data_IF_032827772145
#
_entry.id   IF_032827772145
#
_cell.length_a   1.000
_cell.length_b   1.000
_cell.length_c   1.000
_cell.angle_alpha   90.00
_cell.angle_beta   90.00
_cell.angle_gamma   90.00
#
_symmetry.space_group_name_H-M   'P 1'
#
loop_
_entity.id
_entity.type
_entity.pdbx_description
1 polymer ?
#
# COMPACT_ATOMS: atom_id res chain seq x y z
N UNK A 1 -13.79 -10.83 -9.83
CA UNK A 1 -12.72 -9.89 -10.72
C UNK A 1 -13.21 -8.65 -10.16
N UNK A 2 -12.14 -7.73 -9.90
CA UNK A 2 -12.01 -6.24 -9.93
C UNK A 2 -12.97 -5.78 -11.40
N UNK A 3 -13.64 -4.64 -11.49
CA UNK A 3 -13.92 -3.39 -12.86
C UNK A 3 -13.66 -2.74 -12.06
N UNK A 4 -12.70 -1.80 -13.00
CA UNK A 4 -12.46 -0.39 -13.12
C UNK A 4 -13.26 0.81 -13.63
N UNK A 5 -14.67 0.91 -13.14
CA UNK A 5 -15.39 2.16 -13.69
C UNK A 5 -14.78 2.96 -13.76
N UNK A 6 -15.20 3.96 -14.69
CA UNK A 6 -14.59 5.65 -14.54
C UNK A 6 -15.35 6.51 -13.77
N UNK A 7 -15.27 7.20 -13.18
CA UNK A 7 -15.81 8.18 -11.84
C UNK A 7 -16.07 9.57 -12.78
N UNK A 8 -16.66 10.00 -11.45
CA UNK A 8 -16.19 11.72 -12.24
C UNK A 8 -14.61 12.21 -12.31
N UNK A 9 -14.72 13.51 -13.10
CA UNK A 9 -13.00 13.57 -13.29
C UNK A 9 -12.13 12.06 -13.44
N UNK A 10 -12.82 11.69 -14.64
CA UNK A 10 -11.92 10.36 -15.23
C UNK A 10 -10.90 9.41 -14.86
N UNK A 11 -10.99 9.31 -13.57
CA UNK A 11 -10.18 8.71 -12.49
C UNK A 11 -10.65 7.04 -12.71
N UNK A 12 -10.12 6.02 -12.60
CA UNK A 12 -10.67 4.84 -12.50
C UNK A 12 -10.38 4.62 -11.08
N UNK A 13 -11.70 3.95 -10.84
CA UNK A 13 -11.63 2.71 -9.47
C UNK A 13 -11.82 1.68 -9.51
N UNK A 14 -11.37 1.04 -8.73
CA UNK A 14 -11.14 -0.46 -8.64
C UNK A 14 -12.75 -0.96 -7.63
N UNK A 15 -13.67 -1.54 -8.02
CA UNK A 15 -15.20 -2.10 -7.42
C UNK A 15 -15.00 -3.06 -7.62
N UNK A 16 -15.79 -3.61 -6.85
CA UNK A 16 -16.24 -5.36 -6.45
C UNK A 16 -17.47 -5.54 -6.84
N UNK A 17 -18.55 -6.95 -7.13
CA UNK A 17 -19.71 -6.87 -7.64
C UNK A 17 -19.86 -8.17 -7.08
N UNK A 18 -21.29 -8.54 -6.33
CA UNK A 18 -21.74 -9.86 -5.78
C UNK A 18 -22.67 -9.77 -6.76
N UNK A 19 -22.89 -10.94 -7.81
CA UNK A 19 -24.01 -11.04 -8.67
C UNK A 19 -24.75 -11.97 -7.80
N UNK A 20 -26.54 -11.91 -7.67
CA UNK A 20 -27.11 -13.45 -7.34
C UNK A 20 -27.86 -13.24 -8.63
N UNK A 21 -28.39 -14.22 -9.84
CA UNK A 21 -29.42 -14.99 -10.46
C UNK A 21 -30.46 -15.48 -9.97
N UNK A 22 -31.33 -15.00 -9.39
CA UNK A 22 -32.35 -15.88 -8.85
C UNK A 22 -33.62 -16.28 -9.72
N UNK A 23 -33.82 -17.79 -10.05
CA UNK A 23 -34.89 -18.00 -11.22
C UNK A 23 -36.37 -17.58 -10.42
N UNK A 24 -37.32 -17.16 -11.55
CA UNK A 24 -38.83 -17.03 -10.90
C UNK A 24 -39.63 -17.68 -11.66
N UNK A 25 -40.01 -18.44 -10.54
CA UNK A 25 -41.10 -19.84 -11.22
C UNK A 25 -42.59 -19.41 -11.34
N UNK A 26 -43.47 -19.44 -12.63
CA UNK A 26 -44.62 -18.85 -12.82
C UNK A 26 -45.75 -20.23 -12.13
N UNK A 27 -46.90 -19.91 -11.93
CA UNK A 27 -48.19 -20.69 -11.83
C UNK A 27 -47.89 -22.64 -12.18
N UNK A 28 -47.19 -22.60 -13.28
CA UNK A 28 -47.17 -23.51 -13.90
C UNK A 28 -46.11 -24.87 -13.60
N UNK A 29 -45.27 -24.09 -12.74
CA UNK A 29 -43.92 -24.85 -12.15
C UNK A 29 -42.63 -24.56 -12.62
N UNK A 30 -43.77 -23.54 -14.03
CA UNK A 30 -41.88 -23.36 -15.22
C UNK A 30 -41.36 -21.42 -15.19
N UNK A 31 -39.80 -21.82 -15.69
CA UNK A 31 -38.83 -20.58 -15.20
C UNK A 31 -39.91 -19.81 -15.93
N UNK A 32 -40.29 -18.37 -15.83
CA UNK A 32 -40.94 -17.92 -16.18
C UNK A 32 -40.16 -16.06 -16.72
N UNK A 33 -38.52 -16.09 -15.46
CA UNK A 33 -37.98 -15.55 -15.86
C UNK A 33 -36.55 -15.45 -14.55
N UNK A 34 -35.90 -14.54 -14.75
CA UNK A 34 -35.21 -14.32 -13.90
C UNK A 34 -34.74 -12.71 -13.15
N UNK A 35 -34.20 -13.09 -11.66
CA UNK A 35 -34.39 -11.51 -11.10
C UNK A 35 -32.89 -11.58 -10.71
N UNK A 36 -31.91 -10.34 -11.63
CA UNK A 36 -30.82 -10.26 -11.23
C UNK A 36 -30.37 -9.40 -10.24
N UNK A 37 -30.01 -9.26 -9.04
CA UNK A 37 -29.13 -8.76 -7.99
C UNK A 37 -27.83 -8.67 -8.10
N UNK A 38 -27.03 -7.30 -8.57
CA UNK A 38 -25.93 -6.74 -8.34
C UNK A 38 -25.91 -5.88 -7.03
N UNK A 39 -24.56 -6.42 -6.02
CA UNK A 39 -24.04 -5.61 -4.69
C UNK A 39 -22.90 -5.40 -4.78
N UNK A 40 -22.90 -4.00 -4.77
CA UNK A 40 -21.78 -3.38 -4.21
C UNK A 40 -20.97 -3.77 -3.15
N UNK A 41 -19.50 -4.60 -2.97
CA UNK A 41 -19.00 -5.07 -2.19
C UNK A 41 -17.20 -4.52 -2.36
N UNK A 42 -17.32 -3.55 -2.77
CA UNK A 42 -15.91 -2.90 -2.83
C UNK A 42 -15.45 -2.75 -1.30
N UNK A 43 -16.03 -1.63 -0.35
CA UNK A 43 -15.75 -1.62 0.83
C UNK A 43 -15.36 -2.51 1.66
N UNK A 44 -15.99 -3.82 1.36
CA UNK A 44 -15.94 -5.02 2.51
C UNK A 44 -14.33 -6.25 2.17
N UNK A 45 -14.53 -5.83 0.25
CA UNK A 45 -13.08 -6.81 -0.47
C UNK A 45 -12.18 -5.85 0.57
N UNK A 46 -11.62 -4.46 -0.06
CA UNK A 46 -10.77 -3.26 0.43
C UNK A 46 -10.51 -3.61 1.77
N UNK A 47 -11.73 -3.92 3.19
CA UNK A 47 -11.18 -3.58 4.44
C UNK A 47 -11.09 -5.43 4.64
N UNK A 48 -11.28 -6.49 3.84
CA UNK A 48 -11.07 -7.74 4.79
C UNK A 48 -9.25 -8.12 3.97
N UNK A 49 -8.77 -7.06 2.52
CA UNK A 49 -7.43 -7.17 2.37
C UNK A 49 -6.37 -6.90 3.27
N UNK A 50 -7.09 -5.21 4.04
CA UNK A 50 -6.32 -4.52 4.80
C UNK A 50 -5.98 -5.13 6.14
N UNK A 51 -7.46 -5.82 6.76
CA UNK A 51 -7.56 -6.64 7.94
C UNK A 51 -6.08 -8.11 7.74
N UNK A 52 -6.58 -8.94 6.71
CA UNK A 52 -5.76 -9.58 6.35
C UNK A 52 -4.18 -9.37 6.65
N UNK A 53 -4.01 -8.35 5.88
CA UNK A 53 -2.14 -7.76 5.81
C UNK A 53 -1.93 -7.67 7.49
N UNK A 54 -2.87 -6.73 8.04
CA UNK A 54 -2.55 -6.39 9.58
C UNK A 54 -2.44 -7.41 10.10
N UNK A 55 -3.26 -8.43 10.35
CA UNK A 55 -3.26 -10.09 10.54
C UNK A 55 -1.94 -10.93 10.45
N UNK A 56 -1.54 -10.84 9.12
CA UNK A 56 -0.34 -11.46 8.79
C UNK A 56 0.98 -10.83 9.47
N UNK A 57 0.97 -9.62 9.71
CA UNK A 57 1.95 -8.68 10.46
C UNK A 57 1.63 -9.27 12.16
N UNK A 58 0.92 -9.27 12.47
CA UNK A 58 0.90 -9.65 13.47
C UNK A 58 0.65 -10.83 14.26
N UNK A 59 0.65 -11.80 13.22
CA UNK A 59 1.33 -13.49 13.52
C UNK A 59 2.10 -13.56 13.84
N UNK A 60 2.67 -14.77 14.33
CA UNK A 60 4.21 -15.28 14.59
C UNK A 60 4.51 -15.74 13.13
N UNK A 61 6.12 -15.10 13.15
CA UNK A 61 6.79 -15.67 11.99
C UNK A 61 6.38 -17.39 11.61
N UNK A 62 6.18 -17.76 10.62
CA UNK A 62 6.30 -19.01 9.99
C UNK A 62 7.56 -19.71 10.18
N UNK A 63 8.49 -18.76 9.95
CA UNK A 63 9.72 -19.23 9.90
C UNK A 63 10.52 -19.12 11.02
N UNK A 64 11.41 -19.81 11.61
CA UNK A 64 12.46 -19.52 12.79
C UNK A 64 12.93 -18.83 12.61
N UNK A 65 13.67 -18.48 11.66
CA UNK A 65 14.99 -17.68 11.95
C UNK A 65 14.96 -16.51 10.64
N UNK A 66 13.42 -15.80 10.81
CA UNK A 66 12.73 -14.67 9.92
C UNK A 66 13.79 -13.29 11.04
N UNK A 67 13.63 -12.56 9.78
CA UNK A 67 14.21 -11.01 10.36
C UNK A 67 12.87 -10.62 10.83
N UNK A 68 12.60 -9.84 11.44
CA UNK A 68 11.36 -8.73 11.79
C UNK A 68 11.42 -8.15 10.02
N UNK A 69 12.57 -7.76 9.57
CA UNK A 69 11.90 -7.13 8.78
C UNK A 69 11.71 -8.04 7.36
N UNK A 70 12.04 -8.96 7.08
CA UNK A 70 11.21 -9.93 6.03
C UNK A 70 9.84 -10.63 6.95
N UNK A 71 9.68 -11.05 8.16
CA UNK A 71 7.89 -11.13 8.12
C UNK A 71 7.22 -9.94 7.54
N UNK A 72 8.15 -8.36 8.34
CA UNK A 72 6.64 -7.77 7.70
C UNK A 72 6.81 -7.56 6.47
N UNK A 73 7.90 -7.75 5.67
CA UNK A 73 7.39 -7.29 4.10
C UNK A 73 6.73 -8.61 3.36
N UNK A 74 7.35 -10.07 3.56
CA UNK A 74 6.49 -11.06 3.67
C UNK A 74 5.49 -11.05 3.63
N UNK A 75 4.92 -10.38 4.52
CA UNK A 75 3.07 -9.62 4.93
C UNK A 75 2.33 -8.73 3.86
N UNK A 76 3.48 -7.55 3.93
CA UNK A 76 3.24 -6.70 3.05
C UNK A 76 2.60 -6.87 1.37
N UNK A 77 3.74 -8.09 1.19
CA UNK A 77 3.63 -8.71 -0.52
C UNK A 77 2.62 -9.11 -0.98
N UNK A 78 1.54 -9.79 0.54
CA UNK A 78 0.47 -10.26 0.51
C UNK A 78 -0.48 -9.20 -0.07
N UNK A 79 -0.48 -7.96 0.02
CA UNK A 79 -1.08 -6.88 -0.46
C UNK A 79 -0.78 -5.52 -1.43
N UNK A 80 0.19 -6.28 -2.13
CA UNK A 80 0.71 -5.32 -3.62
C UNK A 80 -0.71 -4.46 -4.25
N UNK A 81 -2.19 -4.62 -4.14
CA UNK A 81 -3.17 -4.52 -4.87
C UNK A 81 -3.04 -2.27 -4.00
N UNK A 82 -3.11 -2.68 -2.29
CA UNK A 82 -2.91 -1.36 -1.35
C UNK A 82 -1.68 -1.02 -1.32
N UNK A 83 -0.61 -1.67 -1.62
CA UNK A 83 0.55 -1.73 -1.09
C UNK A 83 1.62 -1.33 -2.02
N UNK A 84 1.51 -0.84 -3.21
CA UNK A 84 2.42 -1.04 -4.42
C UNK A 84 4.34 -1.12 -4.23
N UNK A 85 4.45 -0.41 -3.01
CA UNK A 85 5.80 0.08 -2.62
C UNK A 85 5.91 0.12 -1.30
N UNK A 86 6.68 -0.05 -0.52
CA UNK A 86 6.89 0.30 0.54
C UNK A 86 9.24 -0.22 0.68
N UNK A 87 9.53 0.42 2.01
CA UNK A 87 10.61 0.49 1.85
C UNK A 87 10.86 0.68 3.59
N UNK A 88 12.21 -0.10 4.29
CA UNK A 88 11.94 0.16 5.21
C UNK A 88 13.73 0.04 6.01
N UNK A 89 14.39 1.14 6.73
CA UNK A 89 15.24 1.23 7.12
C UNK A 89 15.81 0.89 8.69
N UNK A 90 16.51 0.66 9.13
CA UNK A 90 17.22 1.03 10.46
C UNK A 90 17.73 2.07 10.93
N UNK A 91 17.91 2.92 12.18
CA UNK A 91 18.45 3.82 12.25
C UNK A 91 19.55 3.63 13.45
N UNK A 92 20.56 3.95 12.75
CA UNK A 92 21.88 4.21 14.02
C UNK A 92 21.57 5.63 14.61
N UNK A 93 20.93 6.17 15.71
CA UNK A 93 20.55 7.35 16.15
C UNK A 93 21.25 7.13 17.03
N UNK A 94 22.30 9.03 16.74
CA UNK A 94 23.34 9.22 17.42
C UNK A 94 22.56 10.88 17.55
N UNK A 95 23.19 11.61 18.76
CA UNK A 95 23.19 13.35 18.83
C UNK A 95 23.65 13.88 17.84
N UNK A 96 24.18 13.67 16.87
CA UNK A 96 25.07 14.36 15.66
C UNK A 96 25.05 13.90 14.63
N UNK A 97 24.42 12.21 14.36
CA UNK A 97 24.06 11.80 13.22
C UNK A 97 23.22 11.07 13.10
N UNK A 98 22.42 10.51 12.11
CA UNK A 98 21.24 9.38 12.47
C UNK A 98 21.46 8.84 10.68
N UNK A 99 22.53 7.18 10.83
CA UNK A 99 22.64 6.69 10.27
C UNK A 99 21.45 5.77 9.42
N UNK A 100 20.97 5.68 8.53
CA UNK A 100 19.98 4.91 8.08
C UNK A 100 20.60 4.05 7.26
N UNK A 101 20.07 2.83 7.32
CA UNK A 101 20.78 1.43 6.53
C UNK A 101 19.06 1.00 6.08
N UNK A 102 19.72 0.50 4.64
CA UNK A 102 18.02 -0.17 3.92
C UNK A 102 18.22 -1.73 4.41
N UNK A 103 16.91 -2.25 4.99
CA UNK A 103 16.56 -3.39 5.27
C UNK A 103 15.80 -4.24 4.44
N UNK A 104 15.18 -3.70 3.95
CA UNK A 104 14.08 -4.43 2.82
C UNK A 104 13.06 -3.10 1.86
N UNK A 105 12.89 -3.64 0.72
CA UNK A 105 11.92 -2.39 -0.54
C UNK A 105 11.15 -3.72 -1.53
N UNK A 106 10.19 -3.23 -1.68
CA UNK A 106 9.18 -3.43 -2.46
C UNK A 106 8.66 -2.45 -3.32
N UNK A 107 8.43 -3.56 -4.85
CA UNK A 107 7.83 -2.16 -5.87
C UNK A 107 8.75 -1.42 -6.30
N UNK A 108 10.22 -1.32 -6.26
CA UNK A 108 11.39 -0.92 -6.14
C UNK A 108 12.35 -1.02 -7.74
N UNK A 109 12.34 -0.19 -8.58
CA UNK A 109 12.23 -0.66 -9.68
C UNK A 109 13.72 -1.80 -9.60
N UNK A 110 14.54 -2.52 -10.46
CA UNK A 110 15.37 -3.92 -10.21
C UNK A 110 17.06 -3.47 -9.47
N UNK A 111 17.05 -2.00 -10.17
CA UNK A 111 18.39 -1.38 -9.80
C UNK A 111 18.05 -0.35 -8.33
N UNK A 112 16.81 -0.76 -8.21
CA UNK A 112 16.85 0.12 -7.06
C UNK A 112 16.16 1.59 -7.24
N UNK A 113 15.94 2.94 -6.38
CA UNK A 113 15.21 3.93 -6.84
C UNK A 113 16.50 5.01 -5.83
N UNK A 114 16.99 6.20 -7.03
CA UNK A 114 17.82 7.27 -6.08
C UNK A 114 17.01 7.67 -4.89
N UNK A 115 15.57 7.67 -4.40
CA UNK A 115 15.21 7.86 -2.94
C UNK A 115 15.75 7.29 -2.28
N UNK A 116 15.31 5.87 -2.30
CA UNK A 116 15.59 5.42 -1.65
C UNK A 116 16.98 4.05 -1.51
N UNK A 117 18.12 5.30 -1.29
CA UNK A 117 19.78 4.69 -1.21
C UNK A 117 19.98 3.76 -0.48
N UNK A 118 20.53 2.97 -0.44
CA UNK A 118 20.72 1.71 0.64
C UNK A 118 21.77 1.89 2.06
N UNK A 119 22.08 2.95 1.98
CA UNK A 119 22.57 3.72 3.01
C UNK A 119 22.50 5.33 3.02
N UNK A 120 22.12 6.53 4.36
CA UNK A 120 21.64 7.67 4.26
C UNK A 120 21.94 8.13 5.70
N UNK A 121 22.30 9.26 5.33
CA UNK A 121 22.57 9.92 6.94
C UNK A 121 21.48 10.97 6.92
N UNK A 122 20.48 10.64 8.12
CA UNK A 122 19.86 12.26 7.83
C UNK A 122 20.06 13.90 7.94
N UNK A 123 20.77 13.72 8.38
CA UNK A 123 21.67 15.01 9.05
C UNK A 123 22.60 15.72 7.83
N UNK A 124 23.35 14.21 6.96
CA UNK A 124 23.58 14.74 5.41
C UNK A 124 22.38 15.34 4.29
N UNK A 125 23.10 16.28 3.45
CA UNK A 125 22.49 16.66 2.72
C UNK A 125 21.16 17.88 2.99
N UNK A 126 20.44 17.96 2.01
CA UNK A 126 19.44 19.86 1.87
C UNK A 126 18.32 18.54 1.06
N UNK A 127 18.52 17.78 0.20
CA UNK A 127 17.35 17.43 -0.86
C UNK A 127 16.84 15.88 -0.64
N UNK A 128 15.84 15.45 -1.18
CA UNK A 128 15.21 13.99 -1.00
C UNK A 128 14.85 14.29 0.39
N UNK A 129 14.65 12.87 0.70
CA UNK A 129 13.76 12.41 2.05
C UNK A 129 14.66 13.06 3.77
N UNK A 130 15.86 13.07 3.66
CA UNK A 130 16.16 13.52 4.41
C UNK A 130 15.22 14.93 5.48
N UNK A 131 15.14 15.97 4.58
CA UNK A 131 14.71 17.29 5.46
C UNK A 131 13.32 16.71 6.07
N UNK A 132 12.54 15.42 5.13
CA UNK A 132 11.10 15.29 5.81
C UNK A 132 11.28 14.39 6.74
N UNK A 133 12.56 13.43 6.82
CA UNK A 133 12.55 12.75 7.81
C UNK A 133 12.89 13.77 9.42
N UNK A 134 14.21 14.45 9.45
CA UNK A 134 13.95 15.78 10.47
C UNK A 134 12.43 16.42 10.61
N UNK A 135 11.73 16.63 9.88
CA UNK A 135 10.62 17.31 10.11
C UNK A 135 9.76 16.26 10.99
N UNK A 136 9.10 14.98 10.49
CA UNK A 136 8.84 13.75 11.61
C UNK A 136 9.36 13.12 12.46
N UNK A 137 10.84 13.48 12.96
CA UNK A 137 11.86 13.22 14.02
C UNK A 137 10.97 14.66 14.95
N UNK A 138 11.14 15.61 14.73
CA UNK A 138 10.78 16.92 15.42
C UNK A 138 9.16 16.92 15.69
N UNK A 139 8.42 16.22 14.82
CA UNK A 139 7.12 17.00 15.11
C UNK A 139 6.36 15.14 15.78
N UNK A 140 7.07 14.15 15.92
CA UNK A 140 6.73 13.26 16.33
C UNK A 140 5.34 12.62 15.71
N UNK A 141 4.99 12.57 14.51
CA UNK A 141 3.85 12.72 13.74
C UNK A 141 4.04 12.15 12.22
N UNK A 142 3.21 11.21 11.80
CA UNK A 142 3.35 10.74 10.64
C UNK A 142 2.84 12.13 9.70
N UNK A 143 3.72 12.33 8.56
CA UNK A 143 3.73 13.39 7.51
C UNK A 143 2.93 12.56 6.42
N UNK A 144 2.10 13.25 5.53
CA UNK A 144 1.75 13.40 4.48
C UNK A 144 1.69 14.23 3.19
N UNK A 145 1.97 13.86 2.39
CA UNK A 145 2.60 14.10 0.97
C UNK A 145 1.89 14.18 0.04
N UNK A 146 1.34 15.55 -0.41
CA UNK A 146 0.34 15.40 -1.57
C UNK A 146 0.93 16.60 -2.77
N UNK A 147 1.09 16.03 -4.18
CA UNK A 147 0.82 16.96 -5.02
C UNK A 147 -0.02 17.92 -5.05
N UNK A 148 -0.99 18.08 -4.82
CA UNK A 148 -2.24 18.75 -4.51
C UNK A 148 -1.81 20.22 -4.01
N UNK A 149 -1.21 20.24 -2.78
CA UNK A 149 -0.07 21.14 -2.07
C UNK A 149 0.81 21.23 -2.66
N UNK A 150 1.48 20.65 -2.81
CA UNK A 150 2.77 20.63 -3.66
C UNK A 150 3.95 19.98 -2.03
N UNK A 151 3.52 19.76 -1.01
CA UNK A 151 4.26 19.28 -0.16
C UNK A 151 5.01 17.81 -0.86
N UNK A 152 4.40 17.39 -2.17
CA UNK A 152 5.29 16.11 -2.38
C UNK A 152 6.10 16.97 -3.75
N UNK A 153 7.56 16.54 -3.20
CA UNK A 153 8.58 16.95 -4.42
C UNK A 153 8.21 16.30 -6.00
N UNK A 154 7.99 16.84 -7.23
CA UNK A 154 7.75 16.27 -8.30
C UNK A 154 9.05 15.37 -8.66
N UNK A 155 10.48 15.72 -8.31
CA UNK A 155 11.34 14.51 -8.73
C UNK A 155 11.41 13.72 -7.67
N UNK A 156 10.78 13.65 -6.36
CA UNK A 156 10.16 12.20 -5.86
C UNK A 156 9.49 11.45 -6.33
N UNK A 157 8.30 12.00 -7.12
CA UNK A 157 7.88 10.67 -8.15
C UNK A 157 8.50 10.52 -9.51
N UNK A 158 9.63 10.88 -10.25
CA UNK A 158 10.04 10.72 -11.12
C UNK A 158 10.99 8.98 -10.83
N UNK A 159 10.39 8.40 -12.04
CA UNK A 159 10.92 6.92 -11.94
C UNK A 159 9.97 5.74 -10.83
N UNK A 160 8.84 5.98 -10.56
CA UNK A 160 8.40 5.45 -10.32
C UNK A 160 7.16 4.84 -11.40
N UNK A 161 6.99 3.79 -11.24
CA UNK A 161 5.58 3.33 -12.57
C UNK A 161 4.80 3.64 -12.00
#
# INVERSE_FOLDING_TARGET
MAVFPQQAGGRLQETFWAGTILPVVGENGAVSGFYNRGIDITSETVKGRRSNTLYSIASPSSEQDDSIWEHVFRSLRGNMQDLPMAFAYSADDELVSCKLILQQSIGLPPDGHCLVPPELDVFDGSTGLPPLYRKVRALHQPLVLRKTDGTLPNDLMKDFI
#
